data_IF_103455042019
#
_entry.id   IF_103455042019
#
_cell.length_a   1.000
_cell.length_b   1.000
_cell.length_c   1.000
_cell.angle_alpha   90.00
_cell.angle_beta   90.00
_cell.angle_gamma   90.00
#
_symmetry.space_group_name_H-M   'P 1'
#
loop_
_entity.id
_entity.type
_entity.pdbx_description
1 polymer ?
#
# COMPACT_ATOMS: atom_id res chain seq x y z
N UNK A 1 -26.84 -1.49 0.24
CA UNK A 1 -26.05 -2.92 -0.34
C UNK A 1 -25.51 -2.37 -1.74
N UNK A 2 -24.09 -3.06 -1.85
CA UNK A 2 -23.56 -2.86 -3.07
C UNK A 2 -23.25 -4.06 -3.93
N UNK A 3 -23.64 -4.34 -5.14
CA UNK A 3 -23.71 -5.84 -5.50
C UNK A 3 -22.84 -5.29 -7.22
N UNK A 4 -22.31 -6.51 -7.34
CA UNK A 4 -20.83 -6.56 -8.69
C UNK A 4 -21.39 -7.53 -9.35
N UNK A 5 -21.87 -8.06 -10.58
CA UNK A 5 -22.07 -8.84 -10.96
C UNK A 5 -21.43 -9.56 -12.47
N UNK A 6 -20.99 -10.55 -12.30
CA UNK A 6 -20.23 -11.01 -13.64
C UNK A 6 -18.87 -10.00 -14.38
N UNK A 7 -18.47 -9.22 -13.78
CA UNK A 7 -17.84 -7.82 -14.25
C UNK A 7 -16.60 -8.50 -14.73
N UNK A 8 -16.36 -8.54 -15.99
CA UNK A 8 -15.14 -8.62 -16.42
C UNK A 8 -14.59 -7.35 -17.60
N UNK A 9 -13.34 -7.05 -16.94
CA UNK A 9 -12.27 -5.94 -17.25
C UNK A 9 -11.28 -6.43 -17.87
N UNK A 10 -11.01 -5.66 -19.23
CA UNK A 10 -10.00 -5.74 -20.22
C UNK A 10 -9.24 -4.64 -20.16
N UNK A 11 -7.95 -4.17 -20.04
CA UNK A 11 -7.18 -3.28 -19.83
C UNK A 11 -6.28 -3.29 -20.92
N UNK A 12 -5.94 -1.90 -21.94
CA UNK A 12 -4.94 -2.16 -22.76
C UNK A 12 -4.00 -2.60 -22.43
N UNK A 13 -3.36 -3.68 -23.30
CA UNK A 13 -1.86 -3.61 -23.47
C UNK A 13 -1.65 -4.28 -22.14
N UNK A 14 -2.64 -4.97 -21.14
CA UNK A 14 -2.47 -5.64 -20.37
C UNK A 14 -3.30 -6.73 -20.23
N UNK A 15 -4.45 -6.77 -20.80
CA UNK A 15 -5.29 -7.99 -20.96
C UNK A 15 -6.18 -7.94 -20.17
N UNK A 16 -6.79 -8.99 -19.72
CA UNK A 16 -7.78 -9.31 -18.46
C UNK A 16 -7.22 -9.46 -17.32
N UNK A 17 -8.23 -8.14 -16.56
CA UNK A 17 -7.50 -8.07 -15.06
C UNK A 17 -8.70 -8.51 -14.44
N UNK A 18 -9.95 -8.56 -14.57
CA UNK A 18 -11.05 -8.52 -13.60
C UNK A 18 -11.76 -10.23 -14.68
N UNK A 19 -12.32 -11.26 -13.97
CA UNK A 19 -12.65 -12.33 -15.35
C UNK A 19 -13.80 -12.75 -14.12
N UNK A 20 -15.14 -12.42 -14.20
CA UNK A 20 -16.13 -12.76 -14.06
C UNK A 20 -16.32 -12.66 -12.39
N UNK A 21 -16.14 -11.47 -11.99
CA UNK A 21 -16.06 -11.03 -10.13
C UNK A 21 -17.03 -10.97 -10.47
N UNK A 22 -17.85 -11.58 -9.00
CA UNK A 22 -19.27 -11.43 -8.66
C UNK A 22 -19.33 -11.12 -7.48
N UNK A 23 -19.68 -9.98 -6.11
CA UNK A 23 -19.29 -9.54 -4.97
C UNK A 23 -20.54 -8.91 -4.71
N UNK A 24 -20.73 -9.35 -3.00
CA UNK A 24 -21.90 -8.75 -2.87
C UNK A 24 -21.58 -7.85 -1.41
N UNK A 25 -21.62 -6.55 -1.39
CA UNK A 25 -21.10 -6.02 -0.11
C UNK A 25 -22.26 -5.21 0.54
N UNK A 26 -22.51 -5.65 2.15
CA UNK A 26 -23.50 -5.14 2.91
C UNK A 26 -23.27 -4.03 3.45
N UNK A 27 -23.90 -3.45 4.71
CA UNK A 27 -23.60 -2.38 5.15
C UNK A 27 -22.67 -3.42 6.62
N UNK A 28 -21.18 -2.56 6.52
CA UNK A 28 -20.18 -3.27 7.71
C UNK A 28 -19.06 -3.25 6.21
N UNK A 29 -17.82 -3.56 7.12
CA UNK A 29 -16.70 -4.04 6.25
C UNK A 29 -16.29 -4.93 5.59
N UNK A 30 -16.20 -4.74 3.87
CA UNK A 30 -15.38 -5.48 3.22
C UNK A 30 -14.08 -5.27 2.67
N UNK A 31 -13.17 -6.37 3.09
CA UNK A 31 -12.03 -5.87 2.67
C UNK A 31 -11.55 -6.45 1.73
N UNK A 32 -11.18 -5.73 0.20
CA UNK A 32 -10.79 -6.57 -0.69
C UNK A 32 -9.05 -6.56 -1.19
N UNK A 33 -8.85 -7.95 -1.37
CA UNK A 33 -7.30 -7.95 -1.25
C UNK A 33 -7.20 -8.98 -2.35
N UNK A 34 -5.92 -9.37 -2.53
CA UNK A 34 -4.96 -9.94 -3.83
C UNK A 34 -3.93 -9.25 -4.28
N UNK A 35 -3.01 -10.23 -5.11
CA UNK A 35 -1.56 -9.80 -5.43
C UNK A 35 -1.38 -8.53 -5.73
N UNK A 36 -0.54 -8.36 -5.98
CA UNK A 36 -0.23 -6.36 -6.45
C UNK A 36 -0.48 -6.81 -8.18
N UNK A 37 -1.78 -5.64 -8.59
CA UNK A 37 -2.03 -5.29 -10.02
C UNK A 37 -3.37 -6.87 -9.98
N UNK A 38 -3.36 -7.13 -9.04
CA UNK A 38 -4.98 -8.29 -9.30
C UNK A 38 -6.13 -7.38 -10.03
N UNK A 39 -6.32 -6.29 -9.74
CA UNK A 39 -7.01 -5.39 -10.15
C UNK A 39 -8.01 -4.74 -9.26
N UNK A 40 -7.82 -5.03 -7.68
CA UNK A 40 -8.35 -3.97 -6.69
C UNK A 40 -8.55 -2.63 -7.39
N UNK A 41 -7.59 -2.11 -7.61
CA UNK A 41 -8.00 -0.38 -7.64
C UNK A 41 -8.73 -0.37 -8.69
N UNK A 42 -8.70 -1.03 -9.88
CA UNK A 42 -9.82 -1.04 -10.93
C UNK A 42 -10.94 -1.12 -10.52
N UNK A 43 -11.24 -2.28 -10.00
CA UNK A 43 -12.83 -2.59 -9.06
C UNK A 43 -13.47 -1.51 -8.60
N UNK A 44 -12.19 -1.02 -7.78
CA UNK A 44 -13.09 0.26 -6.61
C UNK A 44 -13.35 1.36 -7.69
N UNK A 45 -12.44 2.18 -8.84
CA UNK A 45 -12.75 2.96 -9.37
C UNK A 45 -13.85 2.80 -10.40
N UNK A 46 -14.28 1.56 -11.07
CA UNK A 46 -15.10 0.77 -11.50
C UNK A 46 -16.39 1.28 -10.93
N UNK A 47 -16.88 1.10 -9.79
CA UNK A 47 -17.59 1.44 -8.29
C UNK A 47 -18.05 2.80 -8.18
N UNK A 48 -17.07 3.65 -8.19
CA UNK A 48 -16.79 4.76 -8.09
C UNK A 48 -17.26 5.13 -9.86
N UNK A 49 -17.29 4.78 -10.57
CA UNK A 49 -17.94 5.81 -11.67
C UNK A 49 -16.51 5.95 -12.44
N UNK A 50 -15.58 5.74 -12.31
CA UNK A 50 -14.53 6.38 -13.00
C UNK A 50 -14.52 5.86 -14.58
N UNK A 51 -14.66 6.08 -15.44
CA UNK A 51 -14.37 5.90 -16.87
C UNK A 51 -12.32 6.00 -16.84
N UNK A 52 -11.81 5.08 -17.16
CA UNK A 52 -10.74 4.97 -16.98
C UNK A 52 -10.13 4.54 -18.61
N UNK A 53 -9.28 5.69 -18.94
CA UNK A 53 -9.44 5.30 -20.83
C UNK A 53 -8.81 4.04 -21.00
N UNK A 54 -7.88 3.23 -20.17
CA UNK A 54 -7.22 2.11 -20.19
C UNK A 54 -8.21 0.71 -20.37
N UNK A 55 -9.27 1.31 -20.32
CA UNK A 55 -10.34 0.22 -20.43
C UNK A 55 -10.77 0.14 -21.57
N UNK A 56 -10.55 -1.08 -22.37
CA UNK A 56 -10.90 -1.31 -23.68
C UNK A 56 -11.95 -2.23 -23.80
N UNK A 57 -12.44 -3.07 -22.61
CA UNK A 57 -13.73 -3.72 -22.46
C UNK A 57 -14.14 -3.82 -21.03
N UNK A 58 -15.33 -3.37 -20.97
CA UNK A 58 -16.08 -3.42 -19.64
C UNK A 58 -17.64 -4.63 -20.18
N UNK A 59 -17.84 -5.48 -19.15
CA UNK A 59 -18.70 -6.25 -19.23
C UNK A 59 -19.22 -6.82 -18.07
N UNK A 60 -20.39 -7.05 -17.55
CA UNK A 60 -21.34 -6.75 -15.98
C UNK A 60 -22.05 -5.76 -15.40
N UNK A 61 -22.48 -5.86 -14.10
CA UNK A 61 -23.17 -5.02 -13.64
C UNK A 61 -22.74 -4.48 -12.68
N UNK A 62 -22.86 -3.03 -11.96
CA UNK A 62 -22.79 -2.75 -11.43
C UNK A 62 -23.49 -2.18 -10.26
N UNK A 63 -24.39 -2.67 -9.28
CA UNK A 63 -25.28 -1.72 -8.32
C UNK A 63 -25.39 -0.65 -7.45
N UNK A 64 -25.91 -0.27 -7.16
CA UNK A 64 -25.86 0.27 -5.95
C UNK A 64 -27.35 1.08 -5.14
N UNK A 65 -27.60 0.02 -4.22
CA UNK A 65 -29.09 0.13 -3.69
C UNK A 65 -30.41 -0.21 -4.59
N UNK A 66 -29.54 -1.47 -5.55
CA UNK A 66 -30.46 -1.59 -6.60
C UNK A 66 -30.16 -1.22 -7.97
N UNK A 67 -30.05 0.26 -7.82
CA UNK A 67 -29.99 1.12 -8.99
C UNK A 67 -28.55 0.44 -9.83
N UNK A 68 -28.43 0.43 -11.56
CA UNK A 68 -27.14 0.10 -12.08
C UNK A 68 -26.42 1.29 -12.23
N UNK A 69 -25.17 1.57 -11.77
CA UNK A 69 -24.18 2.97 -11.94
C UNK A 69 -23.90 3.18 -13.35
N UNK A 70 -24.16 2.33 -14.07
CA UNK A 70 -24.47 3.15 -15.56
C UNK A 70 -25.15 4.00 -16.27
N UNK A 71 -26.34 3.76 -15.24
CA UNK A 71 -27.75 4.50 -15.77
C UNK A 71 -27.56 6.08 -14.70
N UNK A 72 -26.83 6.03 -13.75
CA UNK A 72 -26.84 7.29 -12.83
C UNK A 72 -26.10 8.26 -13.38
N UNK A 73 -26.29 9.56 -13.38
CA UNK A 73 -25.40 10.63 -13.91
C UNK A 73 -24.49 10.58 -12.85
N UNK A 74 -23.07 10.98 -13.42
CA UNK A 74 -22.21 11.62 -12.39
C UNK A 74 -22.46 12.18 -10.69
N UNK A 75 -23.65 13.26 -11.07
CA UNK A 75 -24.38 14.42 -9.82
C UNK A 75 -24.95 13.33 -8.84
N UNK A 76 -25.65 11.83 -9.54
CA UNK A 76 -26.29 11.24 -9.23
C UNK A 76 -25.64 10.39 -8.17
N UNK A 77 -24.24 9.77 -8.86
CA UNK A 77 -23.35 9.00 -7.74
C UNK A 77 -22.53 9.65 -6.97
N UNK A 78 -22.05 10.62 -7.34
CA UNK A 78 -20.86 11.41 -6.41
C UNK A 78 -21.58 11.45 -5.12
N UNK A 79 -22.92 12.24 -4.66
CA UNK A 79 -23.54 11.50 -3.28
C UNK A 79 -23.26 10.50 -2.30
N UNK A 80 -23.70 9.20 -3.32
CA UNK A 80 -23.83 8.19 -3.11
C UNK A 80 -22.33 7.34 -2.66
N UNK A 81 -21.40 7.27 -3.15
CA UNK A 81 -19.75 6.83 -2.95
C UNK A 81 -18.73 7.90 -2.78
N UNK A 82 -18.55 7.86 -1.95
CA UNK A 82 -16.94 8.38 -1.44
C UNK A 82 -15.71 7.21 -1.78
N UNK A 83 -14.54 7.94 -2.51
CA UNK A 83 -13.42 7.30 -2.85
C UNK A 83 -12.73 8.25 -1.38
N UNK A 84 -11.53 7.48 -1.10
CA UNK A 84 -10.72 7.65 -0.21
C UNK A 84 -9.05 6.89 -0.88
N UNK A 85 -8.59 7.74 -1.36
CA UNK A 85 -6.97 7.36 -1.44
C UNK A 85 -6.05 8.16 -0.51
N UNK A 86 -4.75 7.61 -0.82
CA UNK A 86 -3.99 8.56 0.25
C UNK A 86 -3.42 10.19 0.09
N UNK A 87 -4.39 10.81 -1.06
CA UNK A 87 -4.27 11.82 -1.27
C UNK A 87 -5.67 12.64 -1.34
N UNK A 88 -6.30 13.38 -0.24
CA UNK A 88 -7.39 14.79 0.41
C UNK A 88 -7.02 15.36 -1.25
N UNK A 89 -8.37 16.15 -1.84
CA UNK A 89 -8.23 16.90 -2.74
C UNK A 89 -7.74 18.09 -2.03
N UNK A 90 -7.95 18.95 -1.42
CA UNK A 90 -7.48 20.15 -0.78
C UNK A 90 -7.13 20.23 0.54
N UNK A 91 -7.64 21.41 1.43
CA UNK A 91 -7.59 21.32 2.92
C UNK A 91 -8.85 21.05 3.29
N UNK A 92 -8.80 20.08 4.39
CA UNK A 92 -9.89 19.34 5.06
C UNK A 92 -10.90 20.57 5.60
N UNK A 93 -10.43 21.69 6.33
CA UNK A 93 -11.45 22.33 6.89
C UNK A 93 -12.04 22.23 8.52
N UNK A 94 -12.67 22.88 8.69
CA UNK A 94 -13.40 22.18 9.51
C UNK A 94 -14.93 22.09 9.26
N UNK A 95 -16.47 21.72 9.98
CA UNK A 95 -17.08 21.31 9.34
C UNK A 95 -18.21 21.21 10.56
N UNK A 96 -18.75 20.23 10.94
CA UNK A 96 -20.34 20.04 11.60
C UNK A 96 -19.30 18.81 12.29
N UNK A 97 -20.15 18.23 13.46
CA UNK A 97 -20.04 17.74 14.63
C UNK A 97 -19.13 16.08 14.55
N UNK A 98 -19.61 15.73 13.18
CA UNK A 98 -19.04 14.12 12.94
C UNK A 98 -17.18 14.82 11.89
N UNK A 99 -17.55 15.91 11.49
CA UNK A 99 -16.47 16.16 10.96
C UNK A 99 -15.26 16.45 12.09
N UNK A 100 -15.25 17.38 12.75
CA UNK A 100 -14.80 17.41 13.91
C UNK A 100 -14.46 16.49 15.18
N UNK A 101 -15.73 15.61 14.85
CA UNK A 101 -15.14 13.72 15.81
C UNK A 101 -14.14 13.26 14.85
N UNK A 102 -13.97 13.21 13.68
CA UNK A 102 -13.15 12.63 13.18
C UNK A 102 -11.42 12.93 12.68
N UNK A 103 -11.92 14.94 12.90
CA UNK A 103 -10.37 15.04 12.93
C UNK A 103 -9.37 15.21 14.30
N UNK A 104 -10.06 14.85 15.37
CA UNK A 104 -9.58 14.88 16.55
C UNK A 104 -9.09 13.35 16.92
N UNK A 105 -9.94 12.42 16.38
CA UNK A 105 -9.79 11.03 16.50
C UNK A 105 -8.46 10.65 15.58
N UNK A 106 -8.93 11.26 14.68
CA UNK A 106 -7.30 10.90 14.09
C UNK A 106 -6.27 12.18 14.01
N UNK A 107 -6.08 13.15 14.84
CA UNK A 107 -5.06 13.91 15.42
C UNK A 107 -5.03 14.83 14.33
N UNK A 108 -5.77 15.71 13.66
CA UNK A 108 -5.37 16.44 12.12
C UNK A 108 -6.06 18.06 12.57
N UNK A 109 -6.51 18.34 13.93
CA UNK A 109 -6.88 19.15 14.04
C UNK A 109 -5.80 20.12 14.06
N UNK A 110 -4.16 20.30 14.01
CA UNK A 110 -3.09 21.40 13.60
C UNK A 110 -3.04 21.52 12.15
N UNK A 111 -3.16 20.49 11.22
CA UNK A 111 -3.34 19.96 10.15
C UNK A 111 -4.81 20.54 9.16
N UNK A 112 -5.86 20.79 9.68
CA UNK A 112 -7.13 20.66 9.28
C UNK A 112 -7.14 21.81 7.83
N UNK A 113 -6.25 23.00 8.18
CA UNK A 113 -6.34 24.55 7.37
C UNK A 113 -4.98 24.20 6.20
N UNK A 114 -4.06 23.53 6.29
CA UNK A 114 -2.60 23.17 5.60
C UNK A 114 -3.40 22.29 4.34
N UNK A 115 -2.64 22.77 3.08
CA UNK A 115 -2.81 22.43 1.88
C UNK A 115 -2.44 20.57 2.18
N UNK A 116 -3.14 19.92 1.61
CA UNK A 116 -2.77 18.32 1.27
C UNK A 116 -1.16 18.03 0.59
N UNK A 117 -0.71 18.87 -0.22
CA UNK A 117 0.63 18.75 -0.94
C UNK A 117 1.86 19.39 0.21
N UNK A 118 1.73 20.20 1.32
CA UNK A 118 2.39 20.60 2.39
C UNK A 118 2.65 19.67 3.81
N UNK A 119 1.66 18.21 3.30
CA UNK A 119 1.44 17.80 4.90
C UNK A 119 2.37 16.40 3.90
N UNK A 120 2.97 15.81 5.37
CA UNK A 120 3.65 14.34 5.32
C UNK A 120 2.25 13.39 4.68
N UNK A 121 2.79 12.22 3.84
CA UNK A 121 1.84 11.23 3.24
C UNK A 121 0.92 10.45 4.42
N UNK A 122 1.45 10.58 5.38
CA UNK A 122 0.56 9.86 6.78
C UNK A 122 -0.75 10.65 6.96
N UNK A 123 -0.16 12.12 7.08
CA UNK A 123 -1.40 13.32 7.71
C UNK A 123 -1.91 13.25 6.57
N UNK A 124 -1.82 13.31 5.23
CA UNK A 124 -2.48 13.55 4.04
C UNK A 124 -3.56 12.46 3.77
N UNK A 125 -3.32 11.45 4.29
CA UNK A 125 -4.04 10.22 4.17
C UNK A 125 -5.01 10.35 5.57
N UNK A 126 -4.44 10.46 6.42
CA UNK A 126 -5.85 10.99 7.53
C UNK A 126 -6.48 11.79 7.15
N UNK A 127 -6.20 12.59 6.39
CA UNK A 127 -7.17 13.49 6.03
C UNK A 127 -7.71 13.33 5.30
N UNK A 128 -7.43 12.35 3.98
CA UNK A 128 -8.36 11.68 3.02
C UNK A 128 -9.45 10.75 3.74
N UNK A 129 -9.15 9.60 4.62
CA UNK A 129 -10.40 9.31 5.75
C UNK A 129 -11.11 10.49 6.10
N UNK A 130 -10.84 11.52 6.80
CA UNK A 130 -11.69 12.30 7.59
C UNK A 130 -12.33 12.93 6.34
N UNK A 131 -12.07 13.03 4.98
CA UNK A 131 -12.84 13.95 4.01
C UNK A 131 -13.85 12.55 3.65
N UNK A 132 -13.67 11.52 3.18
CA UNK A 132 -14.39 10.68 3.18
C UNK A 132 -15.61 9.97 4.31
N UNK A 133 -15.13 10.33 5.30
CA UNK A 133 -15.88 9.89 6.22
C UNK A 133 -17.19 10.97 6.38
N UNK A 134 -16.99 12.20 6.22
CA UNK A 134 -17.19 13.66 6.91
C UNK A 134 -18.44 13.66 5.58
N UNK A 135 -18.19 13.18 4.44
CA UNK A 135 -19.12 13.02 3.08
C UNK A 135 -20.39 12.84 3.23
N UNK A 136 -20.62 11.96 4.77
CA UNK A 136 -21.68 11.25 4.66
C UNK A 136 -22.04 10.20 3.61
N UNK A 137 -21.65 9.62 2.26
CA UNK A 137 -21.86 8.81 1.47
C UNK A 137 -21.90 7.32 2.09
N UNK A 138 -23.10 6.95 1.27
CA UNK A 138 -23.39 5.69 1.96
C UNK A 138 -22.65 4.61 1.51
N UNK A 139 -21.27 4.49 1.03
CA UNK A 139 -20.93 3.91 0.24
C UNK A 139 -19.75 4.42 0.40
N UNK A 140 -18.51 3.84 1.29
CA UNK A 140 -16.79 4.67 1.17
C UNK A 140 -16.30 3.55 0.47
N UNK A 141 -15.45 4.03 -0.61
CA UNK A 141 -14.17 3.04 -1.29
C UNK A 141 -12.80 3.67 -0.58
N UNK A 142 -12.16 2.48 -0.01
CA UNK A 142 -10.92 2.66 0.46
C UNK A 142 -9.63 2.00 -0.23
N UNK A 143 -8.82 3.04 -0.57
CA UNK A 143 -8.04 2.62 -1.79
C UNK A 143 -6.86 1.99 -1.22
N UNK A 144 -5.77 1.18 -0.27
CA UNK A 144 -4.53 1.36 0.02
C UNK A 144 -4.28 2.51 1.34
N UNK A 145 -5.36 2.57 1.91
CA UNK A 145 -5.41 4.09 2.87
C UNK A 145 -4.26 3.88 4.02
N UNK A 146 -3.80 2.53 4.38
CA UNK A 146 -2.96 2.27 5.75
C UNK A 146 -1.67 2.26 5.27
N UNK A 147 -1.04 2.15 4.20
CA UNK A 147 0.32 2.36 3.56
C UNK A 147 1.11 3.18 4.27
N UNK A 148 0.71 4.61 3.90
CA UNK A 148 1.53 5.71 4.38
C UNK A 148 1.49 5.78 6.04
N UNK A 149 0.89 5.19 6.57
CA UNK A 149 0.66 5.36 7.92
C UNK A 149 1.41 4.52 9.19
N UNK A 150 1.70 4.85 9.94
CA UNK A 150 2.68 4.14 11.79
C UNK A 150 1.56 3.42 12.24
N UNK A 151 1.92 2.61 12.87
CA UNK A 151 1.05 1.71 13.51
C UNK A 151 0.06 2.13 14.37
N UNK A 152 0.89 3.18 15.09
CA UNK A 152 -0.46 4.21 15.58
C UNK A 152 -1.74 4.18 15.16
N UNK A 153 -1.87 5.13 13.60
CA UNK A 153 -2.48 5.53 12.93
C UNK A 153 -3.17 4.65 12.64
N UNK A 154 -2.48 3.27 11.91
CA UNK A 154 -2.98 2.55 11.68
C UNK A 154 -4.48 2.30 12.37
N UNK A 155 -3.83 1.61 13.73
CA UNK A 155 -5.50 1.53 14.29
C UNK A 155 -6.33 2.48 14.47
N UNK A 156 -6.05 3.49 14.78
CA UNK A 156 -7.05 4.28 14.55
C UNK A 156 -7.46 4.86 13.83
N UNK A 157 -7.14 4.93 12.60
CA UNK A 157 -7.93 4.99 11.23
C UNK A 157 -8.58 3.68 11.17
N UNK A 158 -8.76 2.36 11.72
CA UNK A 158 -9.00 0.89 11.41
C UNK A 158 -10.66 1.47 12.16
N UNK A 159 -10.24 1.70 13.27
CA UNK A 159 -11.16 1.95 14.52
C UNK A 159 -12.07 3.09 13.94
N UNK A 160 -12.02 4.47 13.21
CA UNK A 160 -12.80 5.25 12.68
C UNK A 160 -13.86 4.61 11.48
N UNK A 161 -13.15 3.63 10.67
CA UNK A 161 -13.99 2.94 9.84
C UNK A 161 -14.61 2.01 10.41
N UNK A 162 -14.47 1.08 11.25
CA UNK A 162 -15.03 -0.13 12.04
C UNK A 162 -16.79 0.95 12.61
N UNK A 163 -16.37 1.93 13.04
CA UNK A 163 -17.07 3.16 13.71
C UNK A 163 -18.11 3.70 12.67
N UNK A 164 -17.87 4.14 11.54
CA UNK A 164 -18.32 4.17 10.03
C UNK A 164 -19.42 3.23 9.74
N UNK A 165 -18.97 1.76 9.64
CA UNK A 165 -19.53 1.09 9.06
C UNK A 165 -20.30 0.27 10.26
N UNK A 166 -20.74 0.37 11.25
CA UNK A 166 -21.86 0.35 12.58
C UNK A 166 -23.22 1.35 12.10
N UNK A 167 -22.39 2.60 11.90
CA UNK A 167 -23.62 3.71 11.25
C UNK A 167 -24.54 2.89 9.77
N UNK A 168 -24.57 2.19 9.72
CA UNK A 168 -25.21 1.23 8.78
C UNK A 168 -24.47 1.81 7.48
N UNK A 169 -23.36 2.14 6.81
CA UNK A 169 -22.50 2.58 5.72
C UNK A 169 -22.06 1.43 5.11
N UNK A 170 -21.88 1.15 4.14
CA UNK A 170 -21.39 -0.30 2.87
C UNK A 170 -19.63 0.48 3.04
N UNK A 171 -18.67 0.28 3.61
CA UNK A 171 -17.27 0.49 3.49
C UNK A 171 -16.70 -0.84 2.43
N UNK A 172 -16.04 -0.77 1.51
CA UNK A 172 -15.23 -1.30 0.45
C UNK A 172 -13.74 -1.17 0.73
N UNK A 173 -13.20 -2.10 1.05
CA UNK A 173 -11.30 -1.53 1.51
C UNK A 173 -10.44 -2.34 0.53
N UNK A 174 -9.84 -1.99 -0.07
CA UNK A 174 -8.59 -2.57 -1.15
C UNK A 174 -7.24 -2.43 -0.18
N UNK A 175 -7.06 -3.11 0.44
CA UNK A 175 -5.91 -3.51 1.28
C UNK A 175 -4.82 -4.45 1.03
N UNK A 176 -3.57 -3.88 1.35
CA UNK A 176 -2.90 -5.10 1.53
C UNK A 176 -1.86 -5.50 3.11
N UNK A 177 -2.05 -3.83 3.93
CA UNK A 177 -1.91 -4.06 5.39
C UNK A 177 -2.73 -5.14 6.42
N UNK A 178 -2.76 -6.31 6.05
CA UNK A 178 -3.98 -6.90 6.13
C UNK A 178 -4.35 -7.01 7.88
N UNK A 179 -3.06 -7.73 8.60
CA UNK A 179 -2.72 -7.39 10.27
C UNK A 179 -4.03 -6.42 10.68
N UNK A 180 -4.48 -5.18 9.91
CA UNK A 180 -5.08 -3.95 10.84
C UNK A 180 -6.17 -3.89 10.03
N UNK A 181 -6.68 -4.47 8.92
CA UNK A 181 -7.96 -4.45 7.98
C UNK A 181 -8.77 -5.45 8.32
N UNK A 182 -7.97 -6.93 8.79
CA UNK A 182 -8.95 -7.79 8.86
C UNK A 182 -9.57 -8.31 9.93
N UNK A 183 -9.03 -7.18 10.97
CA UNK A 183 -9.37 -7.12 12.64
C UNK A 183 -10.64 -5.80 12.87
N UNK A 184 -11.15 -5.69 11.56
CA UNK A 184 -12.31 -4.37 11.01
C UNK A 184 -13.24 -5.10 10.50
N UNK A 185 -12.82 -6.20 9.91
CA UNK A 185 -13.68 -6.89 8.57
C UNK A 185 -15.09 -7.84 9.07
N UNK A 186 -15.85 -7.71 8.01
CA UNK A 186 -16.63 -8.94 8.18
C UNK A 186 -17.25 -9.81 7.23
N UNK A 187 -16.27 -9.06 6.18
CA UNK A 187 -16.01 -10.11 4.79
C UNK A 187 -14.79 -9.74 4.36
N UNK A 188 -14.14 -11.09 3.43
CA UNK A 188 -13.09 -10.72 2.61
C UNK A 188 -12.93 -11.02 1.02
N UNK A 189 -12.96 -10.19 0.18
CA UNK A 189 -13.12 -10.32 -1.04
C UNK A 189 -12.03 -10.94 -1.64
N UNK A 190 -10.90 -11.91 -1.94
CA UNK A 190 -9.95 -12.11 -2.68
C UNK A 190 -9.82 -12.10 -3.80
N UNK A 191 -9.47 -11.48 -4.42
CA UNK A 191 -8.77 -11.48 -5.86
C UNK A 191 -8.24 -12.09 -6.79
N UNK A 192 -8.19 -13.38 -7.50
CA UNK A 192 -7.08 -14.66 -7.83
C UNK A 192 -7.53 -14.84 -9.30
N UNK A 193 -5.75 -14.45 -9.76
CA UNK A 193 -6.67 -14.56 -11.15
C UNK A 193 -7.58 -14.23 -11.77
N UNK A 194 -8.21 -12.69 -11.91
CA UNK A 194 -9.16 -11.77 -12.11
C UNK A 194 -10.29 -12.70 -11.36
N UNK A 195 -10.72 -13.55 -10.87
CA UNK A 195 -11.49 -13.60 -10.12
C UNK A 195 -12.11 -13.61 -8.58
N UNK A 196 -13.29 -13.36 -8.32
CA UNK A 196 -13.57 -13.27 -6.82
C UNK A 196 -13.87 -14.23 -6.00
N UNK A 197 -13.17 -14.32 -4.29
CA UNK A 197 -13.44 -15.56 -3.70
C UNK A 197 -13.95 -14.57 -2.99
N UNK A 198 -15.20 -14.54 -2.17
CA UNK A 198 -15.89 -13.59 -1.12
C UNK A 198 -16.17 -14.75 -0.05
N UNK A 199 -15.52 -14.85 1.38
CA UNK A 199 -15.91 -15.19 2.49
C UNK A 199 -16.13 -14.60 3.73
N UNK A 200 -16.70 -14.84 4.85
CA UNK A 200 -16.37 -14.21 6.25
C UNK A 200 -15.13 -13.94 6.99
N UNK A 201 -14.70 -12.71 6.72
CA UNK A 201 -13.70 -12.55 7.47
C UNK A 201 -13.19 -13.68 9.19
N UNK A 202 -14.09 -14.19 9.37
CA UNK A 202 -13.66 -15.60 10.72
C UNK A 202 -12.91 -16.37 9.75
N UNK A 203 -13.26 -16.77 8.63
CA UNK A 203 -12.74 -18.11 8.02
C UNK A 203 -12.09 -17.51 6.77
N UNK A 204 -11.82 -16.36 6.64
CA UNK A 204 -10.54 -15.99 5.75
C UNK A 204 -9.23 -16.65 5.81
N UNK A 205 -8.75 -17.63 4.63
CA UNK A 205 -7.66 -17.78 4.73
C UNK A 205 -7.02 -18.04 3.30
N UNK A 206 -5.95 -17.07 3.13
CA UNK A 206 -5.62 -17.11 1.72
C UNK A 206 -4.14 -18.64 1.58
N UNK A 207 -5.04 -18.87 -0.14
CA UNK A 207 -3.92 -20.23 -0.62
C UNK A 207 -3.00 -19.33 -1.45
N UNK A 208 -3.51 -18.39 -2.27
CA UNK A 208 -2.42 -16.96 -2.95
C UNK A 208 -1.70 -16.20 -2.44
N UNK A 209 -1.75 -15.62 -1.06
CA UNK A 209 -0.60 -14.77 -0.76
C UNK A 209 -0.25 -15.33 0.96
N UNK A 210 0.66 -15.29 1.25
CA UNK A 210 1.58 -16.16 2.38
C UNK A 210 0.52 -15.61 4.15
N UNK A 211 0.65 -16.21 4.83
CA UNK A 211 0.03 -15.81 5.75
C UNK A 211 0.68 -14.50 6.26
N UNK A 212 -0.29 -14.04 7.06
CA UNK A 212 0.28 -12.48 7.67
C UNK A 212 1.18 -12.30 9.08
N UNK A 213 2.11 -11.41 9.43
CA UNK A 213 2.93 -11.98 10.58
C UNK A 213 2.26 -12.29 11.58
N UNK A 214 0.90 -11.47 11.49
CA UNK A 214 0.03 -11.76 13.07
C UNK A 214 -0.65 -13.37 13.22
N UNK A 215 -1.17 -13.60 11.29
CA UNK A 215 -1.51 -15.23 11.60
C UNK A 215 -0.62 -15.89 11.78
N UNK A 216 0.54 -15.70 11.23
CA UNK A 216 2.29 -16.62 11.68
C UNK A 216 2.36 -16.69 13.14
N UNK A 217 2.36 -15.35 13.97
CA UNK A 217 2.49 -15.13 15.52
C UNK A 217 1.38 -16.04 16.17
N UNK A 218 0.11 -16.24 15.70
CA UNK A 218 -1.17 -16.75 16.05
C UNK A 218 -1.13 -18.29 16.15
N UNK A 219 -0.67 -18.95 14.97
CA UNK A 219 -0.37 -20.03 14.53
C UNK A 219 0.99 -20.80 15.40
N UNK A 220 1.64 -19.90 15.65
CA UNK A 220 2.68 -20.24 16.69
C UNK A 220 3.04 -20.39 17.86
N UNK A 221 2.06 -19.40 18.43
CA UNK A 221 1.52 -19.42 19.58
C UNK A 221 0.45 -19.83 20.19
N UNK A 222 -0.28 -20.53 19.31
CA UNK A 222 -1.69 -21.65 20.09
C UNK A 222 -2.71 -20.59 19.94
N UNK A 223 -2.55 -19.45 19.99
CA UNK A 223 -3.66 -18.58 20.64
C UNK A 223 -4.96 -18.10 20.24
N UNK A 224 -4.90 -18.96 18.91
CA UNK A 224 -5.70 -18.29 18.11
C UNK A 224 -5.36 -16.94 17.02
N UNK A 225 -6.84 -16.52 16.39
CA UNK A 225 -7.03 -15.45 15.56
C UNK A 225 -6.25 -13.85 16.49
N UNK A 226 -5.63 -12.98 15.86
CA UNK A 226 -5.55 -11.75 16.66
C UNK A 226 -6.36 -10.94 15.88
N UNK A 227 -7.42 -10.27 16.40
CA UNK A 227 -7.84 -8.74 15.37
C UNK A 227 -6.87 -7.97 15.67
N UNK A 228 -5.99 -7.17 15.64
CA UNK A 228 -4.81 -6.61 15.71
C UNK A 228 -3.68 -7.05 16.34
N UNK A 229 -2.20 -6.08 15.74
CA UNK A 229 -0.90 -6.28 16.63
C UNK A 229 -0.74 -5.92 18.23
N UNK A 230 -2.16 -5.21 18.52
CA UNK A 230 -1.90 -4.64 19.92
C UNK A 230 -2.26 -5.53 20.83
N UNK A 231 -3.89 -6.64 20.33
CA UNK A 231 -4.45 -7.00 20.92
C UNK A 231 -3.38 -8.38 20.46
N UNK A 232 -2.59 -8.83 20.18
CA UNK A 232 -1.72 -9.86 19.95
C UNK A 232 -0.35 -9.53 21.01
N UNK A 233 -0.53 -8.45 21.30
CA UNK A 233 0.62 -7.74 22.17
C UNK A 233 0.47 -8.02 23.40
N UNK A 234 -0.60 -7.75 24.22
CA UNK A 234 -1.50 -7.85 24.92
C UNK A 234 -1.76 -8.98 25.53
N UNK A 235 -2.07 -9.57 24.70
CA UNK A 235 -2.24 -11.27 24.90
C UNK A 235 -0.98 -11.86 25.16
N UNK A 236 -0.04 -11.60 24.26
CA UNK A 236 1.12 -12.51 24.45
C UNK A 236 2.10 -12.34 26.03
N UNK A 237 2.02 -10.49 26.27
CA UNK A 237 3.17 -10.02 27.66
C UNK A 237 2.20 -11.16 28.41
N UNK A 238 1.26 -11.68 28.48
CA UNK A 238 0.84 -12.42 29.41
C UNK A 238 1.17 -14.00 29.79
N UNK A 239 1.65 -14.54 28.69
CA UNK A 239 1.87 -15.85 28.10
C UNK A 239 3.63 -15.78 28.09
N UNK A 240 4.05 -16.63 28.83
CA UNK A 240 5.31 -16.97 28.86
C UNK A 240 6.00 -17.42 27.90
N UNK A 241 6.65 -16.58 27.49
CA UNK A 241 7.50 -17.02 25.73
C UNK A 241 9.07 -16.84 25.72
N UNK A 242 9.18 -18.70 25.76
CA UNK A 242 10.62 -19.04 25.19
C UNK A 242 11.78 -18.26 23.99
N UNK A 243 12.12 -16.98 24.73
CA UNK A 243 13.35 -16.83 23.87
C UNK A 243 13.68 -17.51 22.67
N UNK A 244 13.80 -17.49 21.09
CA UNK A 244 14.49 -18.40 20.63
C UNK A 244 16.13 -17.69 20.77
N UNK A 245 17.10 -17.74 20.80
CA UNK A 245 18.15 -16.96 20.49
C UNK A 245 17.88 -16.49 18.60
N UNK A 246 18.29 -15.49 18.36
CA UNK A 246 18.44 -14.72 17.10
C UNK A 246 19.38 -15.07 16.49
N UNK A 247 19.54 -15.53 15.53
CA UNK A 247 20.92 -16.05 14.90
C UNK A 247 21.91 -14.34 15.17
N UNK A 248 22.97 -14.67 15.78
CA UNK A 248 24.04 -13.24 15.61
C UNK A 248 24.03 -12.81 14.69
N UNK A 249 23.75 -11.47 14.28
CA UNK A 249 23.85 -10.74 12.74
C UNK A 249 25.51 -11.29 12.24
N UNK A 250 25.56 -12.29 11.75
CA UNK A 250 26.92 -12.04 11.35
C UNK A 250 27.81 -10.29 10.50
N UNK A 251 28.83 -10.21 11.50
CA UNK A 251 29.31 -9.20 11.35
C UNK A 251 29.85 -9.06 9.37
N UNK A 252 29.56 -7.82 8.81
CA UNK A 252 29.94 -7.91 7.43
C UNK A 252 31.13 -8.18 7.33
N UNK A 253 31.93 -8.65 6.24
CA UNK A 253 33.34 -8.78 6.10
C UNK A 253 33.65 -7.95 4.73
N UNK A 254 32.63 -7.25 4.62
CA UNK A 254 33.54 -6.65 3.31
C UNK A 254 33.63 -5.03 3.56
N UNK A 255 34.26 -4.86 2.35
CA UNK A 255 34.85 -3.41 2.28
C UNK A 255 34.36 -2.07 2.67
N UNK A 256 34.27 -1.44 3.72
CA UNK A 256 33.63 -0.03 3.87
C UNK A 256 33.49 1.04 2.76
N UNK A 257 32.31 0.40 2.44
CA UNK A 257 31.58 1.52 1.11
C UNK A 257 31.41 2.96 1.37
N UNK A 258 31.40 3.20 2.76
CA UNK A 258 30.58 4.92 3.37
C UNK A 258 30.38 4.44 4.74
N UNK A 259 31.04 6.01 5.56
CA UNK A 259 30.54 6.10 6.42
C UNK A 259 29.48 7.14 6.76
N UNK A 260 29.07 7.02 7.41
CA UNK A 260 27.49 8.17 7.77
C UNK A 260 27.76 8.66 9.27
N UNK A 261 27.36 9.29 9.44
CA UNK A 261 27.72 10.31 10.42
C UNK A 261 26.19 10.52 11.18
N UNK A 262 25.83 9.87 12.17
CA UNK A 262 24.62 9.79 12.75
C UNK A 262 24.02 11.35 13.44
N UNK A 263 24.90 12.45 13.47
CA UNK A 263 24.83 13.58 14.13
C UNK A 263 24.26 14.52 13.08
N UNK A 264 24.45 13.65 12.04
CA UNK A 264 24.46 14.48 10.28
C UNK A 264 22.52 14.29 10.09
N UNK A 265 22.18 13.17 10.63
CA UNK A 265 20.89 12.49 10.75
C UNK A 265 19.74 13.00 11.92
N UNK A 266 20.61 14.02 12.74
CA UNK A 266 20.13 14.11 14.03
C UNK A 266 19.35 12.70 15.17
N UNK A 267 20.63 11.72 14.67
CA UNK A 267 20.55 10.78 15.84
C UNK A 267 21.62 10.74 16.52
N UNK A 268 21.36 10.37 17.69
CA UNK A 268 22.49 9.93 18.91
C UNK A 268 23.35 8.87 18.49
N UNK A 269 24.77 8.72 18.53
CA UNK A 269 25.43 7.53 18.37
C UNK A 269 27.14 8.21 17.62
N UNK A 270 27.79 7.09 17.81
CA UNK A 270 29.17 7.15 16.96
C UNK A 270 28.77 6.73 15.26
N UNK A 271 30.25 7.24 14.54
CA UNK A 271 30.14 6.88 13.22
C UNK A 271 29.84 5.68 13.00
N UNK A 272 28.58 5.27 11.61
CA UNK A 272 28.57 3.93 11.45
C UNK A 272 29.37 3.55 10.12
N UNK A 273 30.16 2.52 10.14
CA UNK A 273 30.69 1.94 8.34
C UNK A 273 29.54 1.07 7.85
N UNK A 274 29.28 1.62 6.61
CA UNK A 274 28.61 0.92 5.96
C UNK A 274 29.31 0.08 4.83
N UNK A 275 29.19 -1.31 4.99
CA UNK A 275 30.10 -2.41 4.21
C UNK A 275 29.27 -2.90 3.37
N UNK A 276 30.38 -3.62 2.47
CA UNK A 276 29.58 -4.23 1.30
C UNK A 276 29.21 -5.68 1.42
N UNK A 277 27.60 -5.73 1.23
CA UNK A 277 26.87 -6.76 1.87
C UNK A 277 25.97 -6.74 3.70
N UNK A 278 25.98 -5.28 3.67
CA UNK A 278 25.60 -4.93 4.52
C UNK A 278 23.92 -4.48 4.11
N UNK A 279 22.95 -4.55 4.51
CA UNK A 279 21.66 -3.67 5.15
C UNK A 279 21.77 -2.95 6.05
N UNK A 280 21.66 -1.66 6.34
CA UNK A 280 21.39 -1.06 7.33
C UNK A 280 20.06 -0.42 7.78
N UNK A 281 19.28 -0.50 8.44
CA UNK A 281 17.88 -0.19 8.55
C UNK A 281 18.32 1.05 9.69
N UNK A 282 17.31 2.13 8.83
CA UNK A 282 17.24 3.56 9.54
C UNK A 282 15.27 3.63 10.33
N UNK A 283 15.19 3.26 11.29
CA UNK A 283 13.75 3.50 11.83
C UNK A 283 13.76 4.72 12.61
N UNK A 284 12.53 5.57 12.34
CA UNK A 284 12.04 6.49 12.45
C UNK A 284 10.62 6.55 12.97
N UNK A 285 10.02 7.38 14.48
CA UNK A 285 8.87 7.01 14.41
C UNK A 285 8.05 8.02 13.92
N UNK A 286 8.30 8.92 12.54
CA UNK A 286 7.47 9.52 12.03
C UNK A 286 8.23 9.44 10.33
N UNK A 287 6.90 8.78 9.63
CA UNK A 287 7.45 8.53 7.89
C UNK A 287 8.84 10.33 7.55
N UNK A 288 8.06 11.53 7.81
CA UNK A 288 8.54 12.40 7.53
C UNK A 288 10.30 12.41 7.75
N UNK A 289 10.61 11.86 9.12
CA UNK A 289 11.72 12.15 9.63
C UNK A 289 12.79 11.24 9.23
N UNK A 290 12.11 9.61 8.82
CA UNK A 290 12.88 8.50 8.18
C UNK A 290 12.96 9.50 6.58
N UNK A 291 11.96 10.03 5.79
CA UNK A 291 12.53 10.55 4.89
C UNK A 291 13.23 12.16 4.71
N UNK A 292 13.30 12.82 6.01
CA UNK A 292 14.58 13.56 5.85
C UNK A 292 15.81 13.06 5.95
N UNK A 293 15.98 12.16 7.17
CA UNK A 293 17.41 11.30 7.53
C UNK A 293 17.86 10.60 5.93
N UNK A 294 16.78 9.88 4.84
CA UNK A 294 17.39 9.43 4.03
C UNK A 294 18.15 10.42 2.55
N UNK A 295 17.40 11.66 2.91
CA UNK A 295 17.60 13.15 1.99
C UNK A 295 18.86 13.09 2.54
N UNK A 296 19.40 13.61 3.53
CA UNK A 296 20.58 13.90 4.15
C UNK A 296 21.63 12.88 4.11
N UNK A 297 21.30 11.48 4.02
CA UNK A 297 22.17 10.45 4.35
C UNK A 297 22.39 10.54 2.58
N UNK A 298 22.01 10.61 0.98
CA UNK A 298 21.84 10.70 0.37
C UNK A 298 22.66 11.87 -0.08
N UNK A 299 22.21 12.83 0.47
CA UNK A 299 23.71 14.09 0.13
C UNK A 299 25.06 13.95 0.72
N UNK A 300 25.27 13.30 1.92
CA UNK A 300 26.48 12.70 2.57
C UNK A 300 26.99 11.92 2.01
N UNK A 301 26.72 10.35 1.95
CA UNK A 301 27.19 9.63 0.70
C UNK A 301 27.24 9.32 -0.56
N UNK A 302 26.28 10.22 -1.08
CA UNK A 302 26.66 10.41 -2.57
C UNK A 302 26.03 9.25 -3.43
N UNK A 303 25.11 8.14 -2.90
CA UNK A 303 24.86 6.72 -3.62
C UNK A 303 24.43 7.14 -4.94
N UNK A 304 25.01 5.71 -5.52
CA UNK A 304 25.10 6.01 -6.85
C UNK A 304 23.98 5.29 -7.10
N UNK A 305 22.84 4.45 -6.76
CA UNK A 305 21.37 3.73 -7.15
C UNK A 305 20.83 4.93 -5.36
N UNK A 306 19.73 5.70 -5.96
CA UNK A 306 18.78 6.08 -5.26
C UNK A 306 17.51 5.41 -5.78
N UNK A 307 16.39 4.72 -5.09
CA UNK A 307 15.00 4.85 -5.29
C UNK A 307 14.43 6.02 -4.94
N UNK A 308 13.86 7.02 -5.91
CA UNK A 308 13.54 7.70 -5.55
C UNK A 308 12.59 7.95 -6.17
N UNK A 309 11.76 9.32 -6.38
CA UNK A 309 10.93 9.96 -7.34
C UNK A 309 11.42 9.93 -8.79
N UNK A 310 12.62 10.26 -8.75
CA UNK A 310 13.32 10.55 -10.32
C UNK A 310 13.05 8.68 -11.27
N UNK A 311 13.57 8.27 -10.79
CA UNK A 311 13.42 6.49 -11.07
C UNK A 311 11.60 6.56 -11.33
N UNK A 312 11.06 6.88 -10.27
CA UNK A 312 9.46 7.17 -10.75
C UNK A 312 8.82 7.50 -11.88
N UNK A 313 9.47 8.95 -11.86
CA UNK A 313 9.27 9.77 -12.56
C UNK A 313 10.02 9.10 -14.23
N UNK A 314 10.76 8.52 -14.48
CA UNK A 314 11.62 7.34 -15.35
C UNK A 314 10.55 7.01 -15.95
N UNK A 315 9.99 5.79 -14.49
CA UNK A 315 9.16 4.78 -15.09
C UNK A 315 7.82 5.04 -16.14
N UNK A 316 7.54 6.59 -15.85
CA UNK A 316 5.92 6.90 -16.09
C UNK A 316 6.05 8.00 -17.34
N UNK A 317 7.56 7.65 -17.73
CA UNK A 317 7.66 8.31 -18.60
C UNK A 317 8.35 7.12 -20.10
N UNK A 318 8.77 6.24 -19.77
CA UNK A 318 9.44 4.67 -20.23
C UNK A 318 8.99 3.87 -20.64
N UNK A 319 9.30 2.37 -21.63
CA UNK A 319 8.98 1.62 -21.25
C UNK A 319 10.26 1.07 -20.35
N UNK A 320 9.56 0.18 -19.46
CA UNK A 320 10.26 -0.86 -18.79
C UNK A 320 11.80 -1.13 -19.45
N UNK A 321 11.63 -1.71 -20.48
CA UNK A 321 12.78 -2.05 -20.91
C UNK A 321 14.30 -1.28 -21.15
N UNK A 322 13.10 0.10 -21.86
CA UNK A 322 14.46 1.38 -21.83
C UNK A 322 14.68 2.13 -20.91
N UNK A 323 14.02 1.71 -19.34
CA UNK A 323 14.71 2.08 -18.12
C UNK A 323 15.95 1.26 -17.74
N UNK A 324 15.52 0.30 -18.16
CA UNK A 324 16.82 -1.27 -17.38
C UNK A 324 18.14 -0.59 -18.34
N UNK A 325 17.63 -0.47 -19.84
CA UNK A 325 18.82 -0.39 -20.29
C UNK A 325 19.59 1.06 -20.36
N UNK A 326 18.66 2.03 -19.85
CA UNK A 326 19.44 2.96 -19.25
C UNK A 326 20.25 3.24 -18.09
N UNK A 327 19.79 1.76 -17.13
CA UNK A 327 20.57 1.93 -15.84
C UNK A 327 21.87 0.84 -15.82
N UNK A 328 21.50 -0.35 -16.92
CA UNK A 328 23.08 -0.72 -17.15
C UNK A 328 23.82 -0.19 -17.68
N UNK A 329 23.66 0.80 -19.06
CA UNK A 329 24.60 1.76 -19.87
C UNK A 329 25.24 2.54 -18.39
N UNK A 330 24.45 3.28 -17.52
CA UNK A 330 25.19 3.90 -16.47
C UNK A 330 25.95 3.32 -15.56
N UNK A 331 25.73 2.41 -15.13
CA UNK A 331 25.88 1.36 -14.10
C UNK A 331 27.25 0.22 -14.98
N UNK A 332 28.09 0.49 -16.13
CA UNK A 332 28.93 -0.15 -16.89
C UNK A 332 29.00 -2.18 -16.99
N UNK A 333 26.88 -1.87 -17.41
CA UNK A 333 26.72 -3.75 -17.20
C UNK A 333 26.58 -4.03 -18.63
N UNK A 334 26.10 -5.20 -18.80
CA UNK A 334 25.52 -6.04 -19.81
C UNK A 334 24.53 -5.57 -20.21
N UNK A 335 24.04 -4.66 -21.74
CA UNK A 335 22.47 -4.29 -21.85
C UNK A 335 21.55 -5.65 -21.33
N UNK A 336 20.53 -5.76 -20.58
CA UNK A 336 19.33 -6.50 -20.64
C UNK A 336 19.54 -7.42 -19.02
N UNK A 337 20.48 -6.75 -18.21
CA UNK A 337 20.90 -7.83 -16.70
C UNK A 337 19.49 -6.89 -16.05
N UNK A 338 19.70 -5.71 -15.80
CA UNK A 338 18.18 -5.48 -15.27
C UNK A 338 17.31 -5.79 -15.37
N UNK A 339 16.48 -6.14 -16.90
CA UNK A 339 15.98 -6.10 -17.45
C UNK A 339 15.41 -7.60 -17.06
N UNK A 340 16.75 -8.50 -17.15
CA UNK A 340 16.39 -10.35 -16.78
C UNK A 340 16.07 -10.11 -15.47
N UNK A 341 16.76 -8.98 -14.08
CA UNK A 341 16.09 -9.41 -12.57
C UNK A 341 14.83 -8.68 -12.71
N UNK A 342 14.31 -7.43 -13.16
CA UNK A 342 13.14 -7.37 -13.65
C UNK A 342 12.40 -8.04 -14.01
N UNK A 343 11.96 -9.09 -14.74
CA UNK A 343 11.41 -10.46 -14.96
C UNK A 343 11.50 -11.40 -14.33
N UNK A 344 12.44 -11.38 -13.51
CA UNK A 344 12.21 -12.72 -12.19
C UNK A 344 11.40 -12.02 -11.00
N UNK A 345 11.43 -10.81 -11.11
CA UNK A 345 10.60 -10.46 -9.97
C UNK A 345 9.10 -10.11 -10.33
N UNK A 346 8.71 -10.17 -11.13
CA UNK A 346 7.51 -9.41 -11.96
C UNK A 346 7.21 -10.06 -12.94
N UNK A 347 7.65 -11.08 -13.56
CA UNK A 347 7.28 -11.76 -15.34
C UNK A 347 7.41 -10.64 -15.91
N UNK A 348 7.23 -11.50 -17.36
CA UNK A 348 7.45 -10.43 -18.54
C UNK A 348 7.16 -9.22 -18.60
N UNK A 349 7.41 -7.97 -18.53
CA UNK A 349 7.10 -6.70 -18.14
C UNK A 349 7.90 -5.69 -19.03
N UNK A 350 8.70 -6.09 -19.97
CA UNK A 350 9.54 -5.00 -21.24
C UNK A 350 8.85 -3.91 -21.65
N UNK A 351 7.80 -4.39 -22.72
CA UNK A 351 7.08 -4.34 -23.29
C UNK A 351 6.12 -2.67 -22.86
N UNK A 352 6.33 -2.98 -21.53
CA UNK A 352 4.80 -1.97 -20.84
C UNK A 352 5.97 -0.62 -20.48
N UNK A 353 4.99 0.83 -20.41
CA UNK A 353 5.41 1.61 -19.59
C UNK A 353 5.30 1.52 -18.38
N UNK A 354 5.93 2.11 -17.44
CA UNK A 354 6.30 1.73 -15.86
C UNK A 354 4.32 2.24 -15.47
N UNK A 355 3.81 3.60 -16.10
CA UNK A 355 3.14 3.76 -15.45
C UNK A 355 1.24 3.16 -15.89
N UNK A 356 1.78 1.44 -16.39
CA UNK A 356 0.91 0.66 -17.03
C UNK A 356 0.99 -0.06 -16.56
N UNK A 357 1.96 -0.31 -14.65
CA UNK A 357 2.08 -1.33 -13.60
C UNK A 357 1.55 -0.42 -12.20
N UNK A 358 0.71 -1.51 -11.60
CA UNK A 358 0.23 -1.30 -10.46
C UNK A 358 1.50 -0.26 -9.52
N UNK A 359 0.64 0.85 -7.89
CA UNK A 359 1.71 1.29 -7.58
C UNK A 359 2.64 0.42 -6.98
N UNK A 360 2.66 -0.61 -6.34
CA UNK A 360 3.41 -1.79 -6.09
C UNK A 360 4.62 -2.64 -7.11
N UNK A 361 4.07 -2.75 -8.25
CA UNK A 361 4.86 -2.86 -9.81
C UNK A 361 5.78 -2.26 -9.46
N UNK A 362 5.14 -0.67 -9.67
CA UNK A 362 6.04 0.16 -9.96
C UNK A 362 6.99 0.20 -8.96
N UNK A 363 7.12 0.06 -7.82
CA UNK A 363 7.60 -0.03 -6.36
C UNK A 363 8.73 -0.78 -6.70
N UNK A 364 8.41 -2.24 -6.60
CA UNK A 364 8.96 -3.07 -7.15
C UNK A 364 10.29 -2.76 -8.40
N UNK A 365 9.92 -2.29 -9.74
CA UNK A 365 10.77 -1.76 -10.41
C UNK A 365 11.58 -1.44 -9.89
N UNK A 366 11.11 -0.04 -9.53
CA UNK A 366 12.32 1.06 -8.65
C UNK A 366 13.08 1.12 -7.95
N UNK A 367 12.87 -0.35 -7.01
CA UNK A 367 13.63 -0.93 -6.36
C UNK A 367 14.76 -1.70 -7.03
N UNK A 368 14.27 -2.51 -7.99
CA UNK A 368 15.21 -3.53 -9.57
C UNK A 368 16.43 -2.48 -9.66
N UNK A 369 15.56 -1.13 -10.30
CA UNK A 369 16.54 -0.36 -10.99
C UNK A 369 17.51 0.39 -10.20
N UNK A 370 17.05 0.70 -8.63
CA UNK A 370 17.94 1.54 -7.98
C UNK A 370 19.18 0.53 -7.16
N UNK A 371 18.69 -1.28 -7.15
CA UNK A 371 19.99 -1.94 -6.96
C UNK A 371 21.04 -2.21 -7.87
N UNK A 372 20.46 -2.39 -9.29
CA UNK A 372 21.77 -2.65 -10.68
C UNK A 372 22.03 -1.32 -10.75
N UNK A 373 21.80 0.12 -10.19
CA UNK A 373 22.34 1.28 -10.36
C UNK A 373 23.76 1.34 -9.72
N UNK A 374 23.58 1.22 -8.32
CA UNK A 374 25.04 1.40 -7.76
C UNK A 374 25.32 0.23 -6.85
N UNK A 375 26.66 0.30 -6.04
CA UNK A 375 27.16 -0.17 -5.07
C UNK A 375 26.62 0.05 -3.67
N UNK A 376 26.26 1.29 -3.42
CA UNK A 376 25.33 2.10 -2.24
C UNK A 376 23.96 2.31 -2.69
N UNK A 377 22.65 1.64 -2.14
CA UNK A 377 21.47 1.85 -2.64
C UNK A 377 20.87 2.55 -1.03
N UNK A 378 20.24 3.40 -1.77
CA UNK A 378 19.43 4.12 0.02
C UNK A 378 18.01 3.44 -0.77
N UNK A 379 16.90 2.77 -0.03
CA UNK A 379 15.73 2.66 -0.47
C UNK A 379 15.01 3.47 1.01
N UNK A 380 14.04 4.19 0.10
CA UNK A 380 12.96 5.13 1.57
C UNK A 380 11.45 3.82 1.45
N UNK A 381 11.09 3.27 2.16
CA UNK A 381 10.37 2.55 2.39
C UNK A 381 9.86 2.23 1.39
N UNK A 382 10.58 0.98 1.10
CA UNK A 382 10.88 -0.16 0.09
C UNK A 382 9.60 -0.56 -0.45
N UNK A 383 8.78 -1.35 0.88
CA UNK A 383 7.77 -1.96 0.75
C UNK A 383 6.26 -1.50 1.03
N UNK A 384 6.21 0.00 0.58
CA UNK A 384 5.16 0.69 0.36
C UNK A 384 4.26 0.42 -0.94
N UNK A 385 2.87 0.06 -0.49
CA UNK A 385 2.16 -0.13 -1.32
C UNK A 385 2.45 -1.70 -2.45
N UNK A 386 3.81 -2.68 -1.71
CA UNK A 386 3.89 -4.20 -2.37
C UNK A 386 3.09 -5.05 -1.10
N UNK A 387 2.57 -5.42 -2.09
CA UNK A 387 1.99 -6.92 -1.36
C UNK A 387 3.02 -8.15 -0.38
N UNK A 388 2.46 -8.79 0.64
CA UNK A 388 3.49 -9.56 1.52
C UNK A 388 3.85 -10.27 0.27
N UNK A 389 3.32 -11.35 -0.22
CA UNK A 389 3.79 -12.20 -1.28
C UNK A 389 5.26 -11.60 -2.27
N UNK A 390 4.71 -10.05 -2.61
CA UNK A 390 5.45 -9.64 -4.03
C UNK A 390 7.29 -8.78 -2.61
N UNK A 391 6.68 -8.55 -1.76
CA UNK A 391 7.64 -8.00 -0.49
C UNK A 391 8.54 -9.40 -0.27
N UNK A 392 8.61 -10.12 -0.21
CA UNK A 392 9.59 -11.37 -0.04
C UNK A 392 11.16 -10.60 -1.22
N UNK A 393 10.58 -10.48 -2.37
CA UNK A 393 11.82 -10.04 -3.16
C UNK A 393 12.44 -8.99 -3.12
N UNK A 394 12.15 -8.14 -1.87
CA UNK A 394 12.78 -6.87 -1.49
C UNK A 394 14.00 -7.15 -0.62
N UNK A 395 14.11 -8.42 0.34
CA UNK A 395 14.92 -8.89 1.14
C UNK A 395 16.14 -9.98 0.04
#
# INVERSE_FOLDING_TARGET
MLEVESLRVDISRVGRVLDDVTISAEPGVTVVTGRSGCGTTTLLRLIAGFHDRQVVRRQGVIRLSGRRIDTMSHAELRPQVAVVGHRPTETLGRGDAERDRVIEELGLREWCDRPAARVSTCVAARMALAEGISSGAPVLLLDQLLAPMTSKWRARAVACVAQVARTGRVVLWAEHALDYALGAADSVVEIIDGHARQVEASSWSSTNLPPTPLQEVAARSGEGIFASPEQAHARLAATALTAVPSPQPQQPKGPVLARVDPAALRLSGGLIDVRAGQVLGIVAHEPVQAHRAARRLAATVRPRGVNDHLLHALLRQTSVQRACDMVDRRADRPVGESMELANKVLGPVGARRGAEHSEGQQRLLANVLACAGGQVVLWVDPGWAVDAASGDHLV
#
